data_IF_292930384213
#
_entry.id   IF_292930384213
#
_cell.length_a   1.000
_cell.length_b   1.000
_cell.length_c   1.000
_cell.angle_alpha   90.00
_cell.angle_beta   90.00
_cell.angle_gamma   90.00
#
_symmetry.space_group_name_H-M   'P 1'
#
loop_
_entity.id
_entity.type
_entity.pdbx_description
1 polymer ?
#
# COMPACT_ATOMS: atom_id res chain seq x y z
N UNK A 1 24.37 -3.18 -2.81
CA UNK A 1 24.92 -3.79 -4.57
C UNK A 1 24.68 -5.14 -4.36
N UNK A 2 25.37 -5.88 -3.42
CA UNK A 2 25.56 -7.45 -3.28
C UNK A 2 24.46 -7.78 -3.14
N UNK A 3 23.12 -7.69 -2.49
CA UNK A 3 21.80 -8.48 -2.45
C UNK A 3 21.25 -8.17 -3.67
N UNK A 4 21.16 -7.20 -4.39
CA UNK A 4 20.61 -6.91 -5.92
C UNK A 4 21.67 -6.91 -6.97
N UNK A 5 22.19 -7.79 -6.55
CA UNK A 5 23.52 -8.84 -7.74
C UNK A 5 22.21 -8.80 -8.87
N UNK A 6 22.96 -9.32 -10.22
CA UNK A 6 22.43 -10.10 -10.69
C UNK A 6 22.19 -11.77 -10.48
N UNK A 7 23.03 -12.47 -10.15
CA UNK A 7 23.37 -13.92 -9.41
C UNK A 7 22.49 -14.09 -8.53
N UNK A 8 21.99 -12.69 -7.64
CA UNK A 8 21.22 -13.05 -6.26
C UNK A 8 19.73 -13.00 -6.88
N UNK A 9 19.25 -12.11 -7.84
CA UNK A 9 18.36 -11.88 -8.56
C UNK A 9 17.65 -13.06 -9.16
N UNK A 10 18.65 -13.66 -10.23
CA UNK A 10 18.04 -15.05 -10.79
C UNK A 10 18.07 -15.92 -9.65
N UNK A 11 18.80 -15.69 -8.51
CA UNK A 11 18.17 -16.89 -7.50
C UNK A 11 16.95 -16.70 -7.15
N UNK A 12 16.80 -15.58 -6.86
CA UNK A 12 14.57 -14.83 -6.36
C UNK A 12 14.23 -15.65 -7.61
N UNK A 13 14.33 -15.53 -8.71
CA UNK A 13 13.01 -15.59 -9.89
C UNK A 13 13.36 -17.28 -9.97
N UNK A 14 14.70 -17.84 -9.72
CA UNK A 14 14.50 -19.26 -9.70
C UNK A 14 13.33 -19.60 -8.58
N UNK A 15 13.88 -19.72 -7.25
CA UNK A 15 12.58 -19.24 -6.25
C UNK A 15 11.32 -19.82 -6.85
N UNK A 16 10.87 -19.17 -7.39
CA UNK A 16 9.54 -19.08 -7.90
C UNK A 16 9.27 -19.88 -8.49
N UNK A 17 9.66 -20.88 -9.06
CA UNK A 17 9.71 -21.87 -10.07
C UNK A 17 9.64 -23.16 -9.36
N UNK A 18 10.28 -23.00 -7.82
CA UNK A 18 9.88 -24.06 -7.21
C UNK A 18 8.34 -24.65 -7.17
N UNK A 19 8.17 -26.09 -6.70
CA UNK A 19 6.50 -26.68 -6.55
C UNK A 19 5.59 -26.12 -5.60
N UNK A 20 6.00 -25.47 -4.61
CA UNK A 20 5.47 -24.92 -3.29
C UNK A 20 5.27 -23.43 -3.75
N UNK A 21 6.47 -22.40 -4.34
CA UNK A 21 7.07 -20.97 -4.19
C UNK A 21 6.05 -20.08 -5.21
N UNK A 22 5.26 -21.14 -6.03
CA UNK A 22 4.54 -19.75 -7.37
C UNK A 22 3.53 -18.80 -6.48
N UNK A 23 3.06 -19.04 -5.33
CA UNK A 23 2.15 -18.03 -4.73
C UNK A 23 3.50 -17.25 -3.64
N UNK A 24 4.45 -17.31 -3.25
CA UNK A 24 5.27 -17.03 -2.12
C UNK A 24 5.14 -15.03 -2.06
N UNK A 25 5.04 -14.64 -1.12
CA UNK A 25 5.15 -12.82 -1.03
C UNK A 25 3.57 -13.13 -1.13
N UNK A 26 2.46 -13.45 -2.27
CA UNK A 26 1.47 -12.59 -2.05
C UNK A 26 -0.06 -12.06 -1.49
N UNK A 27 0.28 -10.50 -1.75
CA UNK A 27 0.73 -9.65 -2.90
C UNK A 27 1.48 -8.74 -2.05
N UNK A 28 1.29 -9.01 -0.83
CA UNK A 28 2.09 -8.18 0.24
C UNK A 28 3.80 -7.81 -0.18
N UNK A 29 4.63 -8.83 -0.14
CA UNK A 29 6.10 -8.93 -0.29
C UNK A 29 6.06 -8.25 -2.28
N UNK A 30 5.21 -8.56 -3.20
CA UNK A 30 4.65 -8.59 -3.91
C UNK A 30 4.67 -6.94 -4.65
N UNK A 31 4.02 -6.57 -3.87
CA UNK A 31 3.83 -4.87 -3.71
C UNK A 31 5.26 -4.52 -3.57
N UNK A 32 5.95 -4.60 -2.31
CA UNK A 32 7.11 -4.06 -1.50
C UNK A 32 8.14 -4.27 -2.80
N UNK A 33 8.23 -5.28 -3.66
CA UNK A 33 9.22 -5.30 -4.70
C UNK A 33 9.35 -4.22 -6.15
N UNK A 34 7.15 -4.31 -6.13
CA UNK A 34 7.49 -3.12 -7.23
C UNK A 34 7.50 -1.89 -6.88
N UNK A 35 7.30 -1.33 -5.11
CA UNK A 35 7.49 -0.21 -4.53
C UNK A 35 9.18 0.08 -4.92
N UNK A 36 10.04 -0.91 -4.71
CA UNK A 36 11.44 -0.82 -4.84
C UNK A 36 11.92 -0.67 -6.39
N UNK A 37 11.10 -1.40 -7.16
CA UNK A 37 11.45 -1.34 -8.55
C UNK A 37 11.15 0.24 -8.66
N UNK A 38 10.31 1.04 -8.30
CA UNK A 38 9.57 2.57 -8.89
C UNK A 38 10.57 3.27 -8.22
N UNK A 39 10.80 3.13 -6.69
CA UNK A 39 11.94 4.18 -6.11
C UNK A 39 13.33 4.30 -7.18
N UNK A 40 13.62 2.69 -7.57
CA UNK A 40 14.71 2.82 -8.58
C UNK A 40 14.40 3.65 -9.26
N UNK A 41 13.15 2.96 -10.37
CA UNK A 41 13.12 4.12 -11.74
C UNK A 41 12.95 5.20 -11.59
N UNK A 42 12.85 5.88 -10.94
CA UNK A 42 12.80 7.48 -10.29
C UNK A 42 14.17 7.92 -9.36
N UNK A 43 14.72 7.13 -9.18
CA UNK A 43 16.08 7.47 -8.49
C UNK A 43 17.13 7.74 -9.65
N UNK A 44 17.68 9.02 -9.80
CA UNK A 44 18.61 9.61 -10.99
C UNK A 44 19.91 9.75 -10.43
N UNK A 45 20.08 8.53 -10.44
CA UNK A 45 21.77 7.75 -10.35
C UNK A 45 22.27 6.80 -11.06
N UNK A 46 23.52 6.56 -11.02
CA UNK A 46 23.83 5.77 -12.02
C UNK A 46 23.33 4.05 -11.42
N UNK A 47 23.87 4.31 -10.11
CA UNK A 47 24.07 3.13 -9.08
C UNK A 47 22.12 2.30 -9.29
N UNK A 48 21.07 3.30 -9.54
CA UNK A 48 19.87 2.84 -9.37
C UNK A 48 19.70 2.32 -10.87
N UNK A 49 20.45 2.78 -12.13
CA UNK A 49 20.47 1.99 -13.38
C UNK A 49 20.73 0.71 -13.36
N UNK A 50 22.16 0.70 -12.57
CA UNK A 50 22.64 -0.85 -12.46
C UNK A 50 21.54 -1.59 -11.37
N UNK A 51 20.97 -1.41 -10.57
CA UNK A 51 20.43 -2.25 -9.43
C UNK A 51 19.20 -2.47 -9.95
N UNK A 52 18.38 -1.48 -11.13
CA UNK A 52 17.05 -1.57 -11.72
C UNK A 52 17.29 -2.93 -12.73
N UNK A 53 17.95 -2.57 -13.49
CA UNK A 53 18.98 -3.19 -15.03
C UNK A 53 19.07 -4.88 -13.86
N UNK A 54 19.35 -5.31 -13.11
CA UNK A 54 19.54 -6.48 -12.42
C UNK A 54 18.31 -7.01 -11.42
N UNK A 55 17.42 -5.69 -11.03
CA UNK A 55 15.92 -6.26 -10.55
C UNK A 55 15.13 -6.75 -11.93
N UNK A 56 15.13 -6.16 -12.61
CA UNK A 56 14.10 -6.06 -13.50
C UNK A 56 13.73 -7.62 -14.14
N UNK A 57 14.17 -8.82 -13.84
CA UNK A 57 13.81 -10.06 -14.16
C UNK A 57 13.03 -10.50 -13.08
N UNK A 58 13.08 -9.99 -12.17
CA UNK A 58 11.78 -10.49 -10.68
C UNK A 58 11.10 -9.77 -11.29
N UNK A 59 10.89 -8.30 -11.40
CA UNK A 59 9.84 -7.58 -11.57
C UNK A 59 8.96 -7.50 -12.81
N UNK A 60 9.19 -8.36 -13.75
CA UNK A 60 8.50 -8.80 -14.98
C UNK A 60 7.80 -9.76 -14.18
N UNK A 61 8.57 -10.66 -13.21
CA UNK A 61 7.91 -11.79 -12.87
C UNK A 61 6.80 -11.20 -11.92
N UNK A 62 6.91 -10.53 -11.04
CA UNK A 62 5.74 -9.95 -10.12
C UNK A 62 4.90 -9.51 -10.77
N UNK A 63 5.16 -8.48 -12.18
CA UNK A 63 3.69 -8.43 -13.06
C UNK A 63 3.38 -9.36 -13.69
N UNK A 64 3.73 -10.32 -14.31
CA UNK A 64 3.24 -11.43 -15.01
C UNK A 64 2.59 -12.21 -13.81
N UNK A 65 2.66 -12.70 -12.57
CA UNK A 65 2.01 -13.17 -11.44
C UNK A 65 0.76 -12.32 -11.25
N UNK A 66 0.97 -11.21 -11.23
CA UNK A 66 -0.28 -10.00 -10.75
C UNK A 66 -0.88 -10.25 -12.23
N UNK A 67 -0.66 -10.58 -13.44
CA UNK A 67 -1.67 -10.10 -14.40
C UNK A 67 -1.99 -11.39 -14.74
N UNK A 68 -1.77 -12.92 -14.34
CA UNK A 68 -2.16 -14.00 -14.36
C UNK A 68 -3.24 -14.55 -12.97
N UNK A 69 -2.73 -13.09 -11.70
CA UNK A 69 -3.51 -13.74 -10.39
C UNK A 69 -4.89 -12.84 -10.37
N UNK A 70 -4.78 -11.31 -10.88
CA UNK A 70 -5.83 -10.63 -10.17
C UNK A 70 -7.23 -11.48 -10.94
N UNK A 71 -7.23 -11.59 -12.71
CA UNK A 71 -8.68 -12.28 -13.21
C UNK A 71 -9.53 -13.76 -12.77
N UNK A 72 -8.40 -13.93 -11.59
CA UNK A 72 -8.93 -15.51 -10.64
C UNK A 72 -9.43 -14.76 -9.81
N UNK A 73 -9.55 -13.88 -9.19
CA UNK A 73 -9.41 -13.74 -7.61
C UNK A 73 -10.86 -13.22 -7.58
N UNK A 74 -12.00 -13.59 -7.20
CA UNK A 74 -13.29 -13.92 -7.04
C UNK A 74 -14.04 -12.66 -6.22
N UNK A 75 -13.16 -12.64 -4.85
CA UNK A 75 -13.60 -11.40 -3.80
C UNK A 75 -11.84 -10.72 -3.18
N UNK A 76 -12.02 -9.94 -3.29
CA UNK A 76 -10.60 -9.07 -2.78
C UNK A 76 -11.18 -9.23 -0.74
N UNK A 77 -9.71 -9.12 -0.57
CA UNK A 77 -9.11 -9.54 0.65
C UNK A 77 -9.32 -8.17 1.50
N UNK A 78 -10.07 -7.46 2.30
CA UNK A 78 -10.20 -6.36 3.51
C UNK A 78 -9.67 -6.41 4.60
N UNK A 79 -8.56 -7.19 4.92
CA UNK A 79 -7.84 -7.55 5.99
C UNK A 79 -7.12 -5.92 6.81
N UNK A 80 -6.63 -5.53 7.78
CA UNK A 80 -5.88 -4.77 8.03
C UNK A 80 -4.57 -5.44 7.98
N UNK A 81 -3.89 -5.85 6.90
CA UNK A 81 -2.68 -6.86 7.18
C UNK A 81 -2.71 -7.95 5.90
N UNK A 82 -1.21 -8.07 5.77
CA UNK A 82 -0.84 -8.50 4.63
C UNK A 82 -1.36 -8.93 3.27
N UNK A 83 -2.55 -9.33 3.17
CA UNK A 83 -3.49 -10.24 2.50
C UNK A 83 -4.35 -8.91 1.94
N UNK A 84 -3.84 -7.64 2.16
CA UNK A 84 -4.63 -6.55 2.12
C UNK A 84 -4.90 -6.34 0.34
N UNK A 85 -6.08 -6.91 -0.55
CA UNK A 85 -5.81 -6.62 -2.31
C UNK A 85 -5.62 -5.32 -2.65
N UNK A 86 -6.63 -4.04 -1.97
CA UNK A 86 -6.43 -2.18 -2.34
C UNK A 86 -5.35 -1.91 -1.82
N UNK A 87 -4.14 -2.00 -0.77
CA UNK A 87 -2.67 -1.98 -0.60
C UNK A 87 -1.85 -2.72 -1.74
N UNK A 88 -2.02 -4.16 -2.01
CA UNK A 88 -1.10 -4.90 -2.78
C UNK A 88 -1.53 -3.88 -4.09
N UNK A 89 -3.18 -3.55 -4.91
CA UNK A 89 -3.07 -3.08 -5.92
C UNK A 89 -2.84 -1.77 -6.21
N UNK A 90 -2.17 -0.97 -5.41
CA UNK A 90 -1.95 0.73 -5.13
C UNK A 90 -0.57 0.70 -5.12
N UNK A 91 0.44 -0.02 -4.72
CA UNK A 91 2.07 0.20 -5.45
C UNK A 91 2.18 -0.66 -6.41
N UNK A 92 1.41 -1.50 -6.61
CA UNK A 92 1.48 -2.14 -8.23
C UNK A 92 0.83 -1.60 -9.31
N UNK A 93 -0.18 -0.24 -9.02
CA UNK A 93 -0.17 0.82 -9.81
C UNK A 93 0.51 1.76 -10.19
N UNK A 94 0.63 2.44 -9.11
CA UNK A 94 2.30 3.57 -9.05
C UNK A 94 2.87 3.03 -9.53
N UNK A 95 3.81 1.76 -9.77
CA UNK A 95 4.60 1.15 -10.13
C UNK A 95 4.42 1.57 -11.70
N UNK A 96 3.20 0.70 -12.14
CA UNK A 96 2.74 0.60 -13.76
C UNK A 96 3.25 1.96 -14.31
N UNK A 97 2.48 3.14 -13.80
CA UNK A 97 2.33 4.56 -14.07
C UNK A 97 3.80 4.98 -14.22
N UNK A 98 4.74 4.71 -12.49
CA UNK A 98 5.85 5.32 -13.01
C UNK A 98 6.75 4.55 -14.28
N UNK A 99 6.57 3.38 -14.53
CA UNK A 99 7.33 2.87 -16.02
C UNK A 99 6.32 2.99 -17.38
N UNK A 100 5.18 3.73 -17.38
CA UNK A 100 4.53 3.72 -18.04
C UNK A 100 3.93 2.67 -19.04
N UNK A 101 3.46 1.37 -17.98
CA UNK A 101 3.03 0.34 -18.45
C UNK A 101 1.42 0.28 -18.52
N UNK A 102 0.88 0.48 -20.19
CA UNK A 102 -0.73 0.46 -19.78
C UNK A 102 -1.31 -1.03 -20.06
N UNK A 103 -1.07 -1.55 -20.24
CA UNK A 103 -1.44 -3.19 -20.11
C UNK A 103 -1.36 -3.30 -18.20
N UNK A 104 -0.06 -2.98 -17.99
CA UNK A 104 -0.04 -3.30 -16.64
C UNK A 104 -1.33 -2.99 -15.70
N UNK A 105 -1.34 -1.39 -15.58
CA UNK A 105 -2.48 -0.15 -15.30
C UNK A 105 -3.67 -0.71 -15.69
N UNK A 106 -4.00 -1.50 -17.05
CA UNK A 106 -5.12 -1.32 -16.95
C UNK A 106 -6.11 -2.78 -16.30
N UNK A 107 -5.34 -3.48 -16.36
CA UNK A 107 -5.57 -5.35 -15.35
C UNK A 107 -5.82 -5.14 -13.98
N UNK A 108 -5.57 -3.59 -13.32
CA UNK A 108 -5.39 -3.45 -11.95
C UNK A 108 -6.52 -2.49 -11.73
N UNK A 109 -6.50 -1.76 -12.76
CA UNK A 109 -8.01 -1.01 -13.05
C UNK A 109 -9.17 -1.51 -13.12
N UNK A 110 -9.04 -2.56 -14.04
CA UNK A 110 -10.51 -3.62 -14.66
C UNK A 110 -10.41 -4.31 -13.32
N UNK A 111 -9.57 -4.94 -12.42
CA UNK A 111 -9.70 -5.38 -10.89
C UNK A 111 -10.38 -4.94 -10.24
N UNK A 112 -9.77 -3.45 -9.98
CA UNK A 112 -9.97 -2.79 -8.82
C UNK A 112 -11.34 -2.27 -8.84
N UNK A 113 -11.69 -2.01 -9.84
CA UNK A 113 -13.31 -1.50 -10.11
C UNK A 113 -14.64 -2.72 -10.41
N UNK A 114 -13.84 -3.90 -10.44
CA UNK A 114 -14.49 -4.85 -10.24
C UNK A 114 -15.17 -5.15 -8.71
N UNK A 115 -14.03 -5.00 -7.92
CA UNK A 115 -14.09 -5.20 -6.51
C UNK A 115 -14.85 -4.31 -5.90
N UNK A 116 -14.71 -2.93 -6.32
CA UNK A 116 -15.13 -1.69 -5.39
C UNK A 116 -15.54 -0.93 -6.07
N UNK A 117 -15.48 -1.28 -6.90
CA UNK A 117 -16.58 0.47 -7.78
C UNK A 117 -17.97 0.51 -7.09
N UNK A 118 -18.91 -0.83 -6.62
CA UNK A 118 -20.19 -0.99 -6.06
C UNK A 118 -20.51 -0.56 -4.63
N UNK A 119 -18.94 -1.19 -3.61
CA UNK A 119 -19.27 -0.90 -2.76
C UNK A 119 -19.85 0.36 -1.81
N UNK A 120 -20.19 0.39 -0.80
CA UNK A 120 -20.86 1.42 0.10
C UNK A 120 -20.77 1.31 1.66
N UNK A 121 -20.84 2.11 2.23
CA UNK A 121 -20.84 2.26 4.01
C UNK A 121 -19.61 1.14 4.62
N UNK A 122 -18.51 2.05 3.94
CA UNK A 122 -17.14 0.94 4.90
C UNK A 122 -17.10 0.83 6.11
N UNK A 123 -17.41 0.06 7.10
CA UNK A 123 -17.94 -0.42 8.48
C UNK A 123 -16.35 0.05 9.39
N UNK A 124 -15.91 1.23 8.96
CA UNK A 124 -15.01 2.02 10.12
C UNK A 124 -14.86 1.38 11.66
N UNK A 125 -15.93 1.01 11.93
CA UNK A 125 -16.05 1.16 13.63
C UNK A 125 -15.50 -0.40 13.69
N UNK A 126 -15.07 -0.96 12.52
CA UNK A 126 -14.35 -2.10 12.91
C UNK A 126 -13.23 -2.39 12.95
N UNK A 127 -12.18 -1.15 12.63
CA UNK A 127 -10.47 -1.27 12.75
C UNK A 127 -10.91 0.31 13.84
N UNK A 128 -9.61 -0.23 14.91
CA UNK A 128 -8.18 -0.95 14.81
C UNK A 128 -8.90 -2.56 14.66
N UNK A 129 -8.32 -3.65 14.01
CA UNK A 129 -8.36 -5.15 14.41
C UNK A 129 -6.56 -4.89 15.20
N UNK A 130 -6.75 -5.79 16.65
CA UNK A 130 -5.11 -6.35 17.43
C UNK A 130 -4.16 -5.64 17.03
N UNK A 131 -4.33 -6.93 15.43
CA UNK A 131 -2.44 -6.58 14.96
C UNK A 131 -2.82 -5.79 13.05
N UNK A 132 -3.68 -5.02 13.41
CA UNK A 132 -3.65 -4.26 11.83
C UNK A 132 -2.36 -3.37 11.84
N UNK A 133 -1.91 -3.29 10.42
CA UNK A 133 -1.28 -2.35 9.79
C UNK A 133 -1.66 -1.60 8.76
N UNK A 134 -2.62 -1.84 8.11
CA UNK A 134 -3.48 -1.06 7.29
C UNK A 134 -4.54 -0.72 7.92
N UNK A 135 -5.42 0.11 7.18
CA UNK A 135 -6.64 0.53 6.89
C UNK A 135 -7.59 0.04 5.91
N UNK A 136 -8.41 -1.33 6.54
CA UNK A 136 -8.88 -1.48 5.20
C UNK A 136 -10.09 -0.49 4.36
N UNK A 137 -11.07 0.28 5.16
CA UNK A 137 -11.73 1.39 4.22
C UNK A 137 -10.63 2.60 3.87
N UNK A 138 -9.34 2.68 4.17
CA UNK A 138 -9.20 4.06 3.67
C UNK A 138 -7.79 3.45 2.81
N UNK A 139 -7.54 2.37 2.55
CA UNK A 139 -6.62 1.30 1.84
C UNK A 139 -7.50 1.20 0.55
N UNK A 140 -8.74 1.21 0.63
CA UNK A 140 -9.91 0.67 -0.88
C UNK A 140 -10.07 2.26 -1.17
N UNK A 141 -10.25 3.60 -0.54
CA UNK A 141 -10.38 4.64 -0.94
C UNK A 141 -9.41 5.12 -1.18
N UNK A 142 -8.33 5.19 -0.80
CA UNK A 142 -6.96 5.81 -1.52
C UNK A 142 -6.39 4.96 -3.19
N UNK A 143 -7.25 3.70 -2.74
CA UNK A 143 -6.30 3.13 -4.46
C UNK A 143 -7.84 3.75 -5.62
N UNK A 144 -9.01 3.30 -5.35
CA UNK A 144 -9.84 3.93 -6.01
C UNK A 144 -9.85 5.58 -6.54
N UNK A 145 -9.13 6.58 -5.60
CA UNK A 145 -8.68 7.64 -5.71
C UNK A 145 -7.55 7.68 -6.83
N UNK A 146 -6.47 7.10 -7.00
CA UNK A 146 -5.90 6.67 -7.94
C UNK A 146 -6.20 6.24 -9.39
N UNK A 147 -7.65 5.64 -9.26
CA UNK A 147 -8.43 4.47 -10.43
C UNK A 147 -9.53 5.59 -11.33
N UNK A 148 -10.01 6.37 -10.16
CA UNK A 148 -11.04 6.74 -10.72
C UNK A 148 -10.90 8.82 -11.24
N UNK A 149 -11.27 9.13 -12.31
CA UNK A 149 -11.65 10.50 -12.18
C UNK A 149 -12.00 10.83 -11.19
N UNK A 150 -12.19 12.55 -11.16
CA UNK A 150 -11.90 12.92 -10.05
C UNK A 150 -13.51 12.92 -9.40
N UNK A 151 -14.49 13.45 -10.36
CA UNK A 151 -15.43 13.97 -10.09
C UNK A 151 -16.42 12.34 -9.84
N UNK A 152 -16.23 10.86 -10.54
CA UNK A 152 -16.73 9.82 -9.99
C UNK A 152 -16.34 9.25 -8.69
N UNK A 153 -15.15 9.67 -8.60
CA UNK A 153 -14.36 9.35 -7.13
C UNK A 153 -15.53 10.29 -5.89
N UNK A 154 -15.45 11.67 -6.19
CA UNK A 154 -16.80 11.73 -5.30
C UNK A 154 -18.09 11.62 -5.03
N UNK A 155 -18.66 11.08 -5.96
CA UNK A 155 -20.13 10.41 -5.73
C UNK A 155 -19.70 9.12 -5.15
N UNK A 156 -18.53 8.16 -5.72
CA UNK A 156 -18.33 6.89 -4.70
C UNK A 156 -17.48 7.19 -3.48
N UNK A 157 -16.83 7.70 -3.00
CA UNK A 157 -16.60 8.19 -1.84
C UNK A 157 -17.70 8.53 -0.78
N UNK A 158 -18.14 9.66 -1.43
CA UNK A 158 -19.79 9.84 -0.15
C UNK A 158 -20.50 8.75 -0.56
N UNK A 159 -20.85 7.70 -1.16
CA UNK A 159 -21.37 6.06 -1.06
C UNK A 159 -20.58 5.35 0.06
N UNK A 160 -19.53 5.21 0.02
CA UNK A 160 -18.26 4.48 0.85
C UNK A 160 -17.85 4.63 1.98
N UNK A 161 -18.02 6.30 2.35
CA UNK A 161 -17.18 6.66 3.46
C UNK A 161 -18.09 8.29 3.56
N UNK A 162 -19.20 8.25 3.62
CA UNK A 162 -19.95 9.41 4.33
C UNK A 162 -19.47 10.42 5.44
N UNK A 163 -19.19 9.21 6.13
CA UNK A 163 -18.61 10.52 7.33
C UNK A 163 -17.37 11.51 7.72
N UNK A 164 -16.65 10.77 6.10
CA UNK A 164 -15.45 11.84 5.74
C UNK A 164 -16.26 13.08 5.46
N UNK A 165 -17.13 13.35 5.17
CA UNK A 165 -17.85 14.81 5.17
C UNK A 165 -17.75 15.90 5.89
N UNK A 166 -18.10 15.30 6.82
CA UNK A 166 -17.97 15.50 8.24
C UNK A 166 -16.65 16.89 8.39
N UNK A 167 -16.82 17.93 8.84
CA UNK A 167 -15.93 19.00 8.72
C UNK A 167 -15.19 18.79 10.83
N UNK A 168 -16.33 17.86 11.24
CA UNK A 168 -15.91 17.44 12.48
C UNK A 168 -15.60 15.55 12.92
N UNK A 169 -15.28 15.29 11.29
CA UNK A 169 -14.63 14.08 11.89
C UNK A 169 -13.39 13.76 12.28
N UNK A 170 -13.07 12.83 12.90
CA UNK A 170 -11.83 12.30 14.03
C UNK A 170 -11.73 10.72 13.56
N UNK A 171 -10.61 10.20 14.04
CA UNK A 171 -10.15 9.06 13.80
C UNK A 171 -8.86 9.13 14.61
N UNK A 172 -9.50 7.96 15.65
CA UNK A 172 -8.60 7.72 16.50
C UNK A 172 -6.76 7.29 16.78
N UNK A 173 -6.02 7.39 16.93
CA UNK A 173 -4.79 6.80 16.59
C UNK A 173 -4.59 4.86 16.84
N UNK A 174 -4.36 4.09 16.70
CA UNK A 174 -3.71 2.58 16.96
C UNK A 174 -3.06 3.34 17.68
N UNK A 175 -3.37 2.35 18.94
CA UNK A 175 -2.75 2.73 20.14
C UNK A 175 -1.67 1.00 20.56
N UNK A 176 -0.45 0.80 20.63
CA UNK A 176 0.40 -0.32 21.00
C UNK A 176 0.55 -0.50 22.60
N UNK A 177 -0.10 -1.41 22.87
CA UNK A 177 -0.07 -1.25 23.90
C UNK A 177 1.36 -2.50 25.19
N UNK A 178 2.22 -3.55 24.08
CA UNK A 178 3.05 -3.65 24.41
C UNK A 178 3.90 -3.99 23.04
N UNK A 179 5.19 -3.32 22.90
CA UNK A 179 5.84 -2.87 22.02
C UNK A 179 7.06 -4.46 22.22
N UNK A 180 7.03 -5.37 22.68
CA UNK A 180 7.70 -6.46 22.81
C UNK A 180 6.86 -7.49 21.86
N UNK A 181 5.62 -7.00 21.67
CA UNK A 181 4.67 -8.16 20.75
C UNK A 181 4.89 -7.49 19.19
N UNK A 182 5.28 -8.64 18.09
CA UNK A 182 5.45 -8.39 16.88
C UNK A 182 4.29 -8.38 16.41
N UNK A 183 3.16 -8.42 16.63
CA UNK A 183 1.79 -8.00 16.53
C UNK A 183 1.16 -6.94 16.96
N UNK A 184 1.56 -6.73 17.77
CA UNK A 184 0.75 -5.62 18.79
C UNK A 184 1.18 -4.02 17.90
N UNK A 185 2.73 -4.69 17.69
CA UNK A 185 4.15 -3.09 17.10
C UNK A 185 3.43 -2.55 15.89
N UNK A 186 2.75 -3.65 14.94
CA UNK A 186 1.95 -3.42 14.00
C UNK A 186 1.01 -2.11 14.06
N UNK A 187 0.33 -2.13 15.00
CA UNK A 187 -0.33 -0.29 15.25
C UNK A 187 0.43 0.88 14.97
N UNK A 188 1.11 0.96 14.98
CA UNK A 188 2.16 1.67 14.18
C UNK A 188 2.39 1.99 12.91
N UNK A 189 2.53 1.12 12.52
CA UNK A 189 2.13 1.14 11.15
C UNK A 189 0.88 1.18 10.32
N UNK A 190 -0.06 1.11 11.07
CA UNK A 190 -1.50 1.44 11.31
C UNK A 190 -1.71 2.66 10.95
N UNK A 191 -1.28 3.33 12.32
CA UNK A 191 -1.03 5.00 11.79
C UNK A 191 -0.47 5.85 10.73
N UNK A 192 1.05 5.11 10.35
CA UNK A 192 1.34 5.37 9.41
C UNK A 192 0.42 5.32 7.74
N UNK A 193 -0.25 4.12 7.58
CA UNK A 193 -1.16 4.17 6.78
C UNK A 193 -2.04 4.87 6.49
N UNK A 194 -2.79 4.89 7.74
CA UNK A 194 -3.92 6.24 7.92
C UNK A 194 -3.76 7.85 7.35
N UNK A 195 -2.26 7.72 7.42
CA UNK A 195 -1.39 8.90 7.59
C UNK A 195 -1.73 9.17 6.15
N UNK A 196 -0.87 8.22 4.97
CA UNK A 196 -0.67 8.59 3.37
C UNK A 196 -2.07 8.46 2.90
N UNK A 197 -2.92 7.16 3.10
CA UNK A 197 -4.22 7.21 2.74
C UNK A 197 -5.34 8.33 2.94
N UNK A 198 -5.61 8.91 3.98
CA UNK A 198 -6.07 9.94 4.23
C UNK A 198 -5.27 11.23 3.56
N UNK A 199 -4.27 10.89 2.94
CA UNK A 199 -3.22 12.36 2.56
C UNK A 199 -3.82 12.23 0.73
N UNK A 200 -3.81 10.91 0.38
CA UNK A 200 -3.80 10.63 -0.80
C UNK A 200 -5.95 10.73 -1.18
N UNK A 201 -6.64 10.22 -0.60
CA UNK A 201 -8.12 10.92 -0.97
C UNK A 201 -8.62 11.93 -1.02
N UNK A 202 -7.48 13.28 -0.25
CA UNK A 202 -7.64 14.52 0.16
C UNK A 202 -7.52 15.46 -1.30
N UNK A 203 -6.28 13.84 -2.05
CA UNK A 203 -5.49 14.60 -3.24
C UNK A 203 -6.55 15.41 -4.73
N UNK A 204 -6.14 16.79 -4.60
CA UNK A 204 -7.17 17.95 -5.27
C UNK A 204 -8.69 17.89 -5.39
N UNK A 205 -9.26 17.53 -3.87
CA UNK A 205 -10.31 17.69 -2.97
C UNK A 205 -10.39 18.39 -2.07
N UNK A 206 -10.34 19.70 -2.24
CA UNK A 206 -10.22 21.32 -1.39
C UNK A 206 -11.64 20.87 -0.70
N UNK A 207 -12.77 20.28 -0.59
CA UNK A 207 -13.78 20.59 0.11
C UNK A 207 -13.59 19.23 1.35
N UNK A 208 -12.14 18.46 1.07
CA UNK A 208 -12.18 17.46 2.17
C UNK A 208 -10.77 18.08 2.73
N UNK A 209 -10.05 19.23 2.95
CA UNK A 209 -9.18 19.67 3.43
C UNK A 209 -8.97 19.56 5.16
N UNK A 210 -9.88 19.28 5.40
CA UNK A 210 -10.35 19.19 7.52
C UNK A 210 -9.57 17.85 7.32
N UNK A 211 -9.26 16.87 6.36
CA UNK A 211 -8.82 15.68 6.30
C UNK A 211 -7.41 15.48 6.92
N UNK A 212 -7.01 16.71 6.55
CA UNK A 212 -5.02 16.76 6.28
C UNK A 212 -5.12 16.75 7.89
N UNK A 213 -5.88 17.53 8.84
CA UNK A 213 -4.72 17.35 10.06
C UNK A 213 -5.09 16.54 10.95
N UNK A 214 -6.19 14.94 10.39
CA UNK A 214 -6.11 14.09 11.02
C UNK A 214 -5.13 13.12 10.36
N UNK A 215 -4.64 13.21 9.56
CA UNK A 215 -3.75 12.19 8.50
C UNK A 215 -2.18 12.59 9.52
N UNK A 216 -1.96 14.23 9.66
CA UNK A 216 -0.83 14.47 10.47
C UNK A 216 -0.99 13.96 12.05
N UNK A 217 -2.07 14.01 12.81
CA UNK A 217 -2.03 13.77 13.90
C UNK A 217 -1.44 11.90 13.62
N UNK A 218 -2.05 11.14 12.92
CA UNK A 218 -1.52 9.30 12.74
C UNK A 218 0.31 9.79 12.43
N UNK A 219 -0.06 10.59 11.43
CA UNK A 219 1.45 10.74 11.55
C UNK A 219 2.90 10.81 12.70
N UNK A 220 2.60 11.91 13.28
CA UNK A 220 3.16 12.35 14.48
C UNK A 220 2.81 11.16 16.26
N UNK A 221 2.14 10.55 15.70
CA UNK A 221 1.49 9.97 16.65
C UNK A 221 2.77 8.87 16.53
N UNK A 222 3.05 8.01 15.64
CA UNK A 222 4.05 7.13 15.51
C UNK A 222 5.64 7.36 14.75
N UNK A 223 5.98 8.42 14.15
CA UNK A 223 6.86 8.85 14.32
C UNK A 223 8.15 8.70 15.40
N UNK A 224 8.23 9.34 16.33
CA UNK A 224 8.88 8.65 17.66
C UNK A 224 9.36 7.13 17.90
N UNK A 225 8.18 6.49 17.16
CA UNK A 225 7.99 4.92 17.66
C UNK A 225 9.32 4.38 16.35
N UNK A 226 9.83 4.79 15.55
CA UNK A 226 11.05 4.17 14.57
C UNK A 226 12.25 4.69 14.87
N UNK A 227 12.66 5.18 16.18
CA UNK A 227 13.89 5.53 16.82
C UNK A 227 13.88 4.26 18.05
N UNK A 228 14.91 3.44 18.19
CA UNK A 228 14.73 3.01 19.45
C UNK A 228 14.14 1.64 20.07
N UNK A 229 13.69 1.39 18.74
CA UNK A 229 12.38 0.03 18.91
C UNK A 229 13.09 -0.86 19.08
N UNK A 230 12.16 -2.17 19.06
CA UNK A 230 12.79 -3.67 19.09
C UNK A 230 13.10 -3.87 17.94
N UNK A 231 13.61 -5.28 17.47
CA UNK A 231 13.76 -5.69 16.06
C UNK A 231 12.21 -5.59 15.42
N UNK A 232 11.05 -6.36 15.90
CA UNK A 232 9.60 -6.51 15.99
C UNK A 232 9.49 -5.22 15.14
N UNK A 233 9.27 -4.06 15.50
CA UNK A 233 8.92 -3.10 14.91
C UNK A 233 10.03 -2.13 13.70
N UNK A 234 11.16 -2.08 14.27
CA UNK A 234 12.49 -1.42 13.41
C UNK A 234 12.68 -1.60 12.14
N UNK A 235 12.59 -3.50 11.69
CA UNK A 235 13.30 -3.61 10.05
C UNK A 235 11.83 -3.10 9.17
N UNK A 236 11.03 -2.64 9.28
CA UNK A 236 9.97 -2.55 8.79
C UNK A 236 9.10 -1.08 8.70
N UNK A 237 9.11 -0.77 9.97
CA UNK A 237 8.42 0.30 10.41
C UNK A 237 8.66 2.06 9.83
N UNK A 238 10.05 1.84 9.13
CA UNK A 238 11.18 2.78 8.78
C UNK A 238 10.24 3.45 6.73
N UNK A 239 10.07 1.86 6.37
CA UNK A 239 9.37 2.15 5.39
C UNK A 239 8.47 2.29 4.86
N UNK A 240 6.84 2.26 6.29
CA UNK A 240 6.23 2.89 6.03
C UNK A 240 5.86 4.38 6.83
N UNK A 241 7.12 4.47 7.03
CA UNK A 241 7.17 6.07 7.82
C UNK A 241 7.46 7.21 6.55
N UNK A 242 8.57 6.60 6.04
CA UNK A 242 8.80 7.53 5.09
C UNK A 242 8.31 7.42 3.80
N UNK A 243 7.33 6.38 3.53
CA UNK A 243 5.87 5.87 2.26
C UNK A 243 5.28 7.26 2.86
N UNK A 244 4.82 7.46 4.32
CA UNK A 244 3.84 8.43 5.17
C UNK A 244 4.35 9.89 5.00
N UNK A 245 5.34 9.86 5.16
CA UNK A 245 5.93 11.30 4.71
C UNK A 245 6.16 12.01 3.73
N UNK A 246 7.01 10.80 2.71
CA UNK A 246 6.96 11.09 0.70
C UNK A 246 5.05 11.48 0.65
N UNK A 247 4.09 11.20 0.93
CA UNK A 247 2.81 11.05 1.18
C UNK A 247 2.25 13.01 0.41
N UNK A 248 2.91 13.91 1.48
CA UNK A 248 2.62 15.12 2.53
C UNK A 248 3.51 16.30 1.63
#
# INVERSE_FOLDING_TARGET
MLNLSKENIEGEVAYFSGKHNASFERTYGWAWLLKLAEELHTWDDDTARVLEENLQPLTNLIVEKYTVYLPKLNYPTRVGTHGNTAFGMSFAYDYAVAVNDEAFKKAIETRAKYFFLNDENCPMSWEPGGSDFLSPCLEEAALMKRLLPVETYKTWLNDFLPQLKSRSFSLETGKVSDRNDGHLVHLDGLNFSRAWSLNKIVEGLPEYAHLKPVAIQHLNHSLPSIFGDSYEGGHWLGSFAIYALNSF
#
